data_IF_769986876953
#
_entry.id   IF_769986876953
#
_cell.length_a   1.000
_cell.length_b   1.000
_cell.length_c   1.000
_cell.angle_alpha   90.00
_cell.angle_beta   90.00
_cell.angle_gamma   90.00
#
_symmetry.space_group_name_H-M   'P 1'
#
loop_
_entity.id
_entity.type
_entity.pdbx_description
1 polymer ?
#
# COMPACT_ATOMS: atom_id res chain seq x y z
N UNK A 1 -4.81 2.24 19.77
CA UNK A 1 -5.79 3.45 19.60
C UNK A 1 -6.12 3.49 21.16
N UNK A 2 -6.18 4.57 21.62
CA UNK A 2 -6.21 4.98 23.05
C UNK A 2 -7.86 4.29 23.56
N UNK A 3 -7.61 4.09 24.65
CA UNK A 3 -9.18 3.89 25.51
C UNK A 3 -10.24 4.78 25.31
N UNK A 4 -9.66 5.70 25.27
CA UNK A 4 -10.88 7.09 24.93
C UNK A 4 -11.49 7.12 23.50
N UNK A 5 -10.46 6.65 22.03
CA UNK A 5 -10.69 6.42 20.86
C UNK A 5 -11.58 5.24 20.67
N UNK A 6 -11.48 4.36 21.79
CA UNK A 6 -12.62 2.81 21.46
C UNK A 6 -13.82 3.17 21.74
N UNK A 7 -13.93 3.98 22.73
CA UNK A 7 -15.06 4.66 23.53
C UNK A 7 -15.74 4.95 22.38
N UNK A 8 -15.34 6.39 21.49
CA UNK A 8 -16.14 7.09 20.93
C UNK A 8 -16.21 6.21 19.44
N UNK A 9 -15.35 5.47 19.12
CA UNK A 9 -15.76 4.44 18.13
C UNK A 9 -15.66 2.91 18.16
N UNK A 10 -17.09 2.67 19.17
CA UNK A 10 -17.33 1.06 19.42
C UNK A 10 -17.32 -0.03 18.23
N UNK A 11 -17.72 0.41 17.27
CA UNK A 11 -17.25 -0.22 15.96
C UNK A 11 -16.15 -0.60 14.99
N UNK A 12 -15.31 0.03 15.99
CA UNK A 12 -14.00 0.29 15.12
C UNK A 12 -13.25 -1.13 16.10
N UNK A 13 -13.03 -2.11 15.56
CA UNK A 13 -12.01 -2.66 15.98
C UNK A 13 -10.05 -2.51 16.19
N UNK A 14 -9.65 -2.78 16.92
CA UNK A 14 -8.17 -3.06 16.84
C UNK A 14 -7.91 -4.27 15.78
N UNK A 15 -6.93 -3.26 15.18
CA UNK A 15 -6.04 -4.17 14.01
C UNK A 15 -5.07 -5.02 14.87
N UNK A 16 -5.75 -6.43 15.03
CA UNK A 16 -5.18 -7.43 15.13
C UNK A 16 -3.63 -8.31 14.42
N UNK A 17 -2.63 -7.99 15.18
CA UNK A 17 -1.59 -8.14 14.99
C UNK A 17 -1.07 -9.85 15.19
N UNK A 18 -0.34 -10.39 14.14
CA UNK A 18 0.18 -10.25 12.86
C UNK A 18 -1.05 -10.21 11.89
N UNK A 19 -0.71 -8.92 10.75
CA UNK A 19 -1.83 -9.06 9.93
C UNK A 19 -1.99 -10.11 9.36
N UNK A 20 -3.58 -10.88 8.79
CA UNK A 20 -3.54 -11.87 8.13
C UNK A 20 -2.44 -12.03 7.17
N UNK A 21 -2.24 -13.83 6.69
CA UNK A 21 -1.07 -13.11 5.20
C UNK A 21 -1.61 -13.20 3.94
N UNK A 22 -3.13 -13.23 3.96
CA UNK A 22 -3.51 -12.67 2.34
C UNK A 22 -3.47 -11.59 2.63
N UNK A 23 -3.78 -10.29 3.47
CA UNK A 23 -3.02 -8.62 3.51
C UNK A 23 -1.88 -8.54 2.96
N UNK A 24 -1.06 -9.18 3.58
CA UNK A 24 0.28 -9.04 3.62
C UNK A 24 1.06 -8.46 2.12
N UNK A 25 0.73 -9.32 0.81
CA UNK A 25 1.06 -8.77 -0.10
C UNK A 25 0.43 -7.34 -1.16
N UNK A 26 -0.97 -7.64 -0.68
CA UNK A 26 -1.73 -6.20 -1.19
C UNK A 26 -0.92 -4.92 -0.27
N UNK A 27 -0.70 -4.92 0.49
CA UNK A 27 -0.11 -4.36 1.87
C UNK A 27 1.74 -3.56 0.98
N UNK A 28 2.50 -4.88 0.38
CA UNK A 28 3.57 -4.95 0.48
C UNK A 28 3.53 -4.39 -1.05
N UNK A 29 2.08 -4.58 -1.91
CA UNK A 29 2.61 -4.02 -3.43
C UNK A 29 2.16 -2.47 -3.17
N UNK A 30 1.13 -2.01 -1.96
CA UNK A 30 0.74 -0.77 -1.59
C UNK A 30 1.83 0.64 -0.99
N UNK A 31 3.09 -0.28 -0.26
CA UNK A 31 4.05 0.18 -0.44
C UNK A 31 4.96 0.57 -1.39
N UNK A 32 4.84 -0.62 -2.02
CA UNK A 32 6.08 -0.21 -3.36
C UNK A 32 5.67 0.50 -4.78
N UNK A 33 4.83 0.51 -4.60
CA UNK A 33 3.87 1.02 -6.00
C UNK A 33 3.03 2.17 -5.97
N UNK A 34 2.30 2.06 -4.28
CA UNK A 34 1.29 2.86 -4.28
C UNK A 34 -0.37 2.40 -5.05
N UNK A 35 -0.27 1.08 -5.50
CA UNK A 35 -1.63 0.39 -5.13
C UNK A 35 -1.32 -0.87 -5.00
N UNK A 36 -2.31 -1.69 -4.59
CA UNK A 36 -2.55 -3.50 -4.42
C UNK A 36 -2.57 -4.26 -5.50
N UNK A 37 -2.29 -3.84 -6.76
CA UNK A 37 -2.28 -4.72 -7.77
C UNK A 37 -0.85 -4.19 -8.60
N UNK A 38 -0.47 -5.05 -9.21
CA UNK A 38 0.91 -4.29 -10.02
C UNK A 38 0.30 -4.17 -11.07
N UNK A 39 1.21 -2.99 -11.67
CA UNK A 39 1.05 -2.75 -13.57
C UNK A 39 1.65 -3.93 -14.10
N UNK A 40 0.91 -4.58 -14.87
CA UNK A 40 1.56 -5.39 -15.29
C UNK A 40 1.09 -4.92 -17.11
N UNK A 41 2.43 -5.78 -17.86
CA UNK A 41 2.57 -5.53 -18.95
C UNK A 41 1.31 -5.14 -20.06
N UNK A 42 0.28 -6.12 -19.80
CA UNK A 42 -0.95 -6.58 -20.50
C UNK A 42 -1.40 -5.10 -20.28
N UNK A 43 -1.76 -4.65 -19.13
CA UNK A 43 -2.56 -3.14 -19.00
C UNK A 43 -1.90 -2.07 -19.63
N UNK A 44 -0.39 -2.10 -19.06
CA UNK A 44 0.49 -1.08 -19.80
C UNK A 44 0.02 -0.77 -22.10
N UNK A 45 0.00 -2.54 -22.65
CA UNK A 45 -0.16 -2.34 -24.10
C UNK A 45 -1.82 -2.14 -24.15
N UNK A 46 -2.35 -2.55 -23.16
CA UNK A 46 -3.94 -2.48 -23.93
C UNK A 46 -4.61 -0.71 -23.48
N UNK A 47 -3.16 0.01 -22.67
CA UNK A 47 -3.91 1.26 -22.43
C UNK A 47 -3.23 1.95 -23.68
N UNK A 48 -1.97 1.67 -24.55
CA UNK A 48 -1.29 2.17 -25.21
C UNK A 48 -2.47 1.81 -26.44
N UNK A 49 -2.76 0.71 -26.77
CA UNK A 49 -4.00 0.50 -27.88
C UNK A 49 -4.94 0.65 -28.19
N UNK A 50 -5.43 1.67 -26.89
CA UNK A 50 -7.14 2.73 -27.40
C UNK A 50 -6.76 4.27 -26.82
N UNK A 51 -5.28 4.36 -27.27
CA UNK A 51 -4.84 5.67 -27.51
C UNK A 51 -4.51 6.20 -25.93
N UNK A 52 -4.13 5.22 -24.63
CA UNK A 52 -4.49 6.16 -23.58
C UNK A 52 -2.86 5.90 -22.82
N UNK A 53 -2.44 7.08 -22.23
CA UNK A 53 -1.32 6.72 -21.59
C UNK A 53 -0.68 5.34 -21.34
N UNK A 54 0.53 5.06 -21.24
CA UNK A 54 0.66 3.67 -20.69
C UNK A 54 0.47 3.32 -19.08
N UNK A 55 1.57 4.13 -18.49
CA UNK A 55 1.10 4.43 -17.37
C UNK A 55 -0.14 4.98 -16.79
N UNK A 56 -1.31 5.16 -16.05
CA UNK A 56 -2.20 5.93 -15.35
C UNK A 56 -1.77 7.06 -14.79
N UNK A 57 -2.15 8.34 -14.88
CA UNK A 57 -1.11 9.10 -14.15
C UNK A 57 -1.73 9.18 -12.24
N UNK A 58 -1.62 7.65 -12.16
CA UNK A 58 -2.14 7.78 -10.12
C UNK A 58 -0.22 7.53 -9.40
N UNK A 59 -0.33 6.69 -8.56
CA UNK A 59 1.39 6.89 -7.78
C UNK A 59 1.75 5.78 -8.33
N UNK A 60 1.44 4.91 -9.93
CA UNK A 60 1.97 4.41 -10.56
C UNK A 60 3.22 5.17 -11.69
N UNK A 61 3.17 6.66 -11.68
CA UNK A 61 3.49 7.75 -12.47
C UNK A 61 4.00 8.85 -11.61
N UNK A 62 3.40 9.26 -10.17
CA UNK A 62 3.47 10.07 -9.59
C UNK A 62 4.21 9.95 -8.15
N UNK A 63 5.46 10.05 -8.55
CA UNK A 63 6.49 9.73 -7.56
C UNK A 63 6.31 10.59 -6.13
N UNK A 64 5.69 11.55 -6.23
CA UNK A 64 5.25 12.49 -5.23
C UNK A 64 4.12 11.79 -4.25
N UNK A 65 3.30 11.54 -5.17
CA UNK A 65 2.31 10.47 -4.05
C UNK A 65 2.45 9.38 -3.84
N UNK A 66 3.56 8.46 -4.16
CA UNK A 66 4.03 7.68 -3.32
C UNK A 66 4.91 7.93 -2.34
N UNK A 67 5.68 8.46 -2.60
CA UNK A 67 6.29 9.05 -1.59
C UNK A 67 5.51 9.77 0.05
N UNK A 68 4.89 10.20 -0.24
CA UNK A 68 3.60 10.82 0.49
C UNK A 68 2.35 9.42 1.65
N UNK A 69 2.42 8.42 0.36
CA UNK A 69 2.06 7.03 1.34
C UNK A 69 2.83 6.39 1.41
N UNK A 70 4.48 6.47 1.33
CA UNK A 70 4.75 5.80 2.10
C UNK A 70 5.50 6.35 3.57
N UNK A 71 5.54 7.86 3.77
CA UNK A 71 5.49 9.00 5.17
C UNK A 71 4.60 8.30 5.70
N UNK A 72 2.84 8.52 5.55
CA UNK A 72 1.85 7.92 6.06
C UNK A 72 2.28 6.51 6.14
N UNK A 73 2.63 5.67 6.08
CA UNK A 73 2.56 3.88 6.10
C UNK A 73 3.84 4.12 7.70
N UNK A 74 4.90 4.93 7.61
CA UNK A 74 6.04 5.13 8.46
C UNK A 74 5.34 5.55 9.99
N UNK A 75 4.33 6.85 9.32
CA UNK A 75 3.47 7.73 10.75
C UNK A 75 2.76 6.68 11.21
N UNK A 76 2.22 5.82 11.05
CA UNK A 76 1.02 4.95 10.83
C UNK A 76 1.49 3.48 11.66
N UNK A 77 2.92 3.41 11.14
CA UNK A 77 3.44 1.98 11.64
C UNK A 77 2.65 0.96 11.00
N UNK A 78 2.10 1.51 9.48
CA UNK A 78 2.00 0.17 8.60
C UNK A 78 2.71 -1.02 8.31
N UNK A 79 3.69 -0.57 7.84
CA UNK A 79 5.18 -0.76 7.53
C UNK A 79 5.83 -2.17 8.28
N UNK A 80 5.89 -1.66 9.86
CA UNK A 80 5.82 -2.32 10.85
C UNK A 80 4.99 -3.73 10.73
N UNK A 81 3.88 -3.60 10.78
CA UNK A 81 2.51 -4.63 10.97
C UNK A 81 2.68 -5.61 9.80
N UNK A 82 3.22 -5.23 8.21
CA UNK A 82 3.64 -6.13 7.33
C UNK A 82 5.21 -6.78 7.63
N UNK A 83 6.28 -6.50 8.81
CA UNK A 83 7.44 -6.20 8.84
C UNK A 83 8.31 -5.61 6.68
N UNK A 84 7.77 -4.79 6.38
CA UNK A 84 8.16 -3.87 5.01
C UNK A 84 9.99 -3.89 5.78
N UNK A 85 10.72 -4.44 4.70
CA UNK A 85 11.96 -3.54 4.36
C UNK A 85 11.93 -2.78 3.37
N UNK A 86 12.51 -1.53 4.13
CA UNK A 86 12.31 -0.09 3.33
C UNK A 86 13.93 -0.39 1.83
N UNK A 87 14.62 -1.40 2.43
CA UNK A 87 15.89 -1.36 1.67
C UNK A 87 15.79 -2.44 0.52
N UNK A 88 15.09 -3.09 0.64
CA UNK A 88 14.82 -4.38 -0.37
C UNK A 88 13.23 -4.44 -0.93
N UNK A 89 12.67 -3.50 -0.34
CA UNK A 89 11.27 -3.30 -0.91
C UNK A 89 10.35 -4.22 -0.99
N UNK A 90 10.70 -5.45 0.76
CA UNK A 90 10.21 -6.45 0.15
C UNK A 90 9.70 -6.94 1.65
N UNK A 91 9.02 -7.86 2.17
CA UNK A 91 9.06 -7.84 4.03
C UNK A 91 9.91 -9.03 4.20
N UNK A 92 10.56 -8.89 5.29
CA UNK A 92 11.49 -9.60 5.95
C UNK A 92 10.82 -11.09 5.96
N UNK A 93 11.42 -11.73 5.95
CA UNK A 93 11.38 -13.64 5.02
C UNK A 93 11.63 -13.76 7.55
#
# INVERSE_FOLDING_TARGET
MSEEETKRFPLRRLLKSPLPLSFKGGITNLLKFGHIQELLDFWVEERSRIGLEAAPPTAYKNEKALHELQVIAKQTKLDKKVAFDWERKEPKV
#
